data_IF_432114734167
#
_entry.id   IF_432114734167
#
_cell.length_a   1.000
_cell.length_b   1.000
_cell.length_c   1.000
_cell.angle_alpha   90.00
_cell.angle_beta   90.00
_cell.angle_gamma   90.00
#
_symmetry.space_group_name_H-M   'P 1'
#
loop_
_entity.id
_entity.type
_entity.pdbx_description
1 polymer ?
#
# COMPACT_ATOMS: atom_id res chain seq x y z
N UNK A 1 -38.79 -7.32 -3.45
CA UNK A 1 -37.78 -6.09 -2.07
C UNK A 1 -37.07 -4.92 -3.36
N UNK A 2 -37.26 -3.56 -2.84
CA UNK A 2 -36.39 -2.71 -3.80
C UNK A 2 -35.14 -2.40 -2.68
N UNK A 3 -34.74 -3.22 -4.04
CA UNK A 3 -32.80 -2.51 -3.90
C UNK A 3 -32.83 -1.51 -4.13
N UNK A 4 -32.73 -0.10 -3.75
CA UNK A 4 -32.15 0.65 -3.98
C UNK A 4 -31.27 0.99 -4.48
N UNK A 5 -30.60 1.07 -5.90
CA UNK A 5 -29.31 1.10 -6.29
C UNK A 5 -28.37 2.28 -5.32
N UNK A 6 -27.56 1.77 -4.66
CA UNK A 6 -26.56 2.54 -4.28
C UNK A 6 -25.98 3.50 -5.09
N UNK A 7 -26.21 4.80 -5.25
CA UNK A 7 -25.89 5.40 -6.47
C UNK A 7 -23.93 5.81 -5.67
N UNK A 8 -23.46 4.99 -6.03
CA UNK A 8 -21.68 5.12 -5.61
C UNK A 8 -21.24 5.95 -6.45
N UNK A 9 -21.99 6.83 -7.09
CA UNK A 9 -21.19 8.36 -7.97
C UNK A 9 -21.05 9.57 -6.78
N UNK A 10 -21.98 9.64 -5.51
CA UNK A 10 -22.17 10.45 -4.67
C UNK A 10 -21.05 10.26 -3.76
N UNK A 11 -20.72 9.26 -4.01
CA UNK A 11 -19.49 9.19 -2.50
C UNK A 11 -18.05 9.73 -2.74
N UNK A 12 -17.81 10.02 -1.36
CA UNK A 12 -16.19 10.95 -1.66
C UNK A 12 -15.31 10.04 -0.88
N UNK A 13 -16.04 9.41 -0.24
CA UNK A 13 -15.16 8.13 0.92
C UNK A 13 -15.56 6.85 0.39
N UNK A 14 -14.64 6.15 0.52
CA UNK A 14 -14.84 4.78 0.98
C UNK A 14 -14.17 3.51 1.43
N UNK A 15 -14.74 2.63 2.10
CA UNK A 15 -14.04 2.21 3.26
C UNK A 15 -14.36 0.35 2.76
N UNK A 16 -13.40 -0.37 2.36
CA UNK A 16 -13.64 -1.44 1.74
C UNK A 16 -13.20 -2.38 3.03
N UNK A 17 -14.30 -3.48 3.77
CA UNK A 17 -13.92 -4.82 4.76
C UNK A 17 -14.12 -5.51 3.75
N UNK A 18 -14.28 -6.10 2.61
CA UNK A 18 -14.05 -7.25 2.10
C UNK A 18 -13.82 -8.42 2.87
N UNK A 19 -14.84 -10.08 3.06
CA UNK A 19 -14.07 -11.06 3.79
C UNK A 19 -13.78 -11.97 2.64
N UNK A 20 -12.26 -12.38 2.36
CA UNK A 20 -12.19 -13.69 1.70
C UNK A 20 -12.05 -14.68 2.85
N UNK A 21 -12.85 -15.88 2.52
CA UNK A 21 -13.36 -16.84 3.28
C UNK A 21 -11.80 -17.96 2.41
N UNK A 22 -10.91 -17.88 3.47
CA UNK A 22 -10.01 -18.57 3.28
C UNK A 22 -10.29 -20.30 4.02
N UNK A 23 -11.04 -21.33 3.56
CA UNK A 23 -11.37 -22.72 3.74
C UNK A 23 -10.88 -23.62 2.58
N UNK A 24 -9.14 -23.77 2.50
CA UNK A 24 -9.11 -24.79 1.55
C UNK A 24 -9.30 -24.96 0.13
N UNK A 25 -10.38 -23.58 -0.41
CA UNK A 25 -10.81 -24.12 -2.01
C UNK A 25 -10.33 -22.59 -2.26
N UNK A 26 -10.59 -22.95 -3.81
CA UNK A 26 -10.19 -22.01 -4.72
C UNK A 26 -10.61 -20.42 -4.01
N UNK A 27 -9.81 -18.86 -4.33
CA UNK A 27 -10.90 -18.32 -3.99
C UNK A 27 -11.76 -17.59 -5.53
N UNK A 28 -12.93 -17.60 -4.97
CA UNK A 28 -14.21 -17.26 -5.53
C UNK A 28 -14.91 -15.96 -5.61
N UNK A 29 -14.96 -15.23 -6.52
CA UNK A 29 -15.31 -14.04 -6.38
C UNK A 29 -15.19 -13.09 -7.33
N UNK A 30 -15.54 -11.84 -7.84
CA UNK A 30 -15.68 -10.85 -9.04
C UNK A 30 -15.79 -9.27 -8.07
N UNK A 31 -14.88 -8.68 -7.73
CA UNK A 31 -15.13 -7.49 -7.44
C UNK A 31 -14.43 -6.39 -8.59
N UNK A 32 -14.71 -6.42 -9.73
CA UNK A 32 -14.10 -5.61 -11.00
C UNK A 32 -15.42 -4.57 -10.86
N UNK A 33 -16.84 -4.88 -10.93
CA UNK A 33 -17.88 -3.66 -11.05
C UNK A 33 -17.81 -2.97 -9.68
N UNK A 34 -17.33 -3.97 -8.60
CA UNK A 34 -17.48 -3.34 -7.05
C UNK A 34 -16.24 -1.97 -7.17
N UNK A 35 -14.86 -2.72 -7.99
CA UNK A 35 -13.96 -1.60 -7.99
C UNK A 35 -14.30 -0.26 -9.22
N UNK A 36 -15.04 -0.66 -10.35
CA UNK A 36 -15.83 0.37 -11.52
C UNK A 36 -16.62 1.20 -10.93
N UNK A 37 -16.95 0.81 -9.94
CA UNK A 37 -18.88 1.83 -9.46
C UNK A 37 -17.96 2.76 -8.15
N UNK A 38 -16.45 2.41 -7.69
CA UNK A 38 -16.34 3.41 -6.73
C UNK A 38 -15.12 4.03 -7.26
N UNK A 39 -14.95 4.81 -8.45
CA UNK A 39 -13.69 5.01 -8.87
C UNK A 39 -13.89 7.06 -9.42
N UNK A 40 -15.12 6.95 -8.46
CA UNK A 40 -15.53 8.98 -8.48
C UNK A 40 -15.16 9.70 -7.44
N UNK A 41 -14.33 8.54 -6.29
CA UNK A 41 -14.38 8.69 -4.37
C UNK A 41 -12.77 9.19 -4.54
N UNK A 42 -13.06 10.04 -3.55
CA UNK A 42 -11.68 10.69 -3.24
C UNK A 42 -10.63 10.31 -2.32
N UNK A 43 -11.22 9.36 -1.30
CA UNK A 43 -10.64 8.68 -0.18
C UNK A 43 -10.83 7.18 -0.18
N UNK A 44 -10.12 6.29 -0.43
CA UNK A 44 -10.04 5.04 -0.80
C UNK A 44 -9.45 4.46 0.78
N UNK A 45 -9.81 3.55 1.76
CA UNK A 45 -9.25 2.51 2.86
C UNK A 45 -9.82 1.11 2.49
N UNK A 46 -8.69 0.50 2.01
CA UNK A 46 -8.57 -1.03 2.02
C UNK A 46 -8.07 -1.90 3.38
N UNK A 47 -8.89 -2.38 3.66
CA UNK A 47 -8.59 -3.94 4.62
C UNK A 47 -7.73 -5.06 4.09
N UNK A 48 -6.60 -5.41 4.96
CA UNK A 48 -5.64 -6.60 3.97
C UNK A 48 -6.67 -7.83 3.13
N UNK A 49 -7.67 -7.76 3.72
CA UNK A 49 -8.60 -8.76 2.84
C UNK A 49 -9.35 -8.65 1.80
N UNK A 50 -9.79 -6.94 1.96
CA UNK A 50 -9.84 -6.20 0.26
C UNK A 50 -8.99 -6.07 -0.65
N UNK A 51 -7.46 -6.12 0.28
CA UNK A 51 -6.38 -5.86 -0.62
C UNK A 51 -6.07 -7.26 -1.29
N UNK A 52 -6.36 -8.81 -1.19
CA UNK A 52 -6.17 -9.41 -1.54
C UNK A 52 -7.30 -10.14 -2.57
N UNK A 53 -8.60 -9.66 -2.39
CA UNK A 53 -9.80 -9.55 -2.90
C UNK A 53 -9.54 -9.02 -4.27
N UNK A 54 -8.91 -7.45 -4.27
CA UNK A 54 -8.53 -6.60 -5.57
C UNK A 54 -7.57 -7.41 -6.10
N UNK A 55 -6.21 -8.34 -5.61
CA UNK A 55 -5.38 -9.25 -6.26
C UNK A 55 -5.88 -9.96 -7.03
N UNK A 56 -7.10 -11.22 -6.70
CA UNK A 56 -7.35 -12.75 -6.74
C UNK A 56 -8.36 -12.25 -7.72
N UNK A 57 -9.42 -11.42 -7.33
CA UNK A 57 -11.06 -11.13 -7.66
C UNK A 57 -11.51 -10.13 -8.52
N UNK A 58 -10.25 -9.24 -9.10
CA UNK A 58 -10.46 -8.13 -9.72
C UNK A 58 -9.77 -8.39 -11.28
N UNK A 59 -10.83 -8.70 -12.36
CA UNK A 59 -10.19 -9.08 -13.74
C UNK A 59 -9.34 -7.78 -14.31
N UNK A 60 -9.63 -6.36 -13.92
CA UNK A 60 -9.67 -5.27 -14.82
C UNK A 60 -9.51 -4.62 -13.55
N UNK A 61 -8.30 -3.85 -13.23
CA UNK A 61 -7.98 -2.69 -12.23
C UNK A 61 -8.52 -1.12 -12.90
N UNK A 62 -9.70 -0.44 -12.25
CA UNK A 62 -9.85 0.96 -13.03
C UNK A 62 -9.03 2.04 -12.21
N UNK A 63 -8.81 3.05 -13.51
CA UNK A 63 -8.16 4.35 -13.21
C UNK A 63 -8.66 4.73 -12.07
N UNK A 64 -8.65 5.12 -11.05
CA UNK A 64 -8.71 5.90 -9.78
C UNK A 64 -8.66 7.79 -10.24
N UNK A 65 -8.87 8.46 -11.01
CA UNK A 65 -8.87 9.40 -11.40
C UNK A 65 -8.94 10.37 -10.70
N UNK A 66 -9.83 10.40 -9.40
CA UNK A 66 -10.26 11.54 -8.43
C UNK A 66 -9.59 10.92 -7.43
N UNK A 67 -9.11 9.90 -7.15
CA UNK A 67 -8.47 9.56 -6.06
C UNK A 67 -7.17 10.06 -5.12
N UNK A 68 -7.59 11.05 -4.14
CA UNK A 68 -6.25 11.89 -3.42
C UNK A 68 -5.81 10.85 -2.37
N UNK A 69 -6.75 10.48 -1.59
CA UNK A 69 -5.74 9.71 -0.39
C UNK A 69 -6.13 8.40 -0.42
N UNK A 70 -5.33 6.97 -0.13
CA UNK A 70 -5.10 5.77 -0.37
C UNK A 70 -5.03 5.35 1.27
N UNK A 71 -5.53 4.78 1.76
CA UNK A 71 -5.24 3.88 3.18
C UNK A 71 -5.21 2.26 3.08
N UNK A 72 -4.31 1.92 3.45
CA UNK A 72 -4.08 0.65 3.25
C UNK A 72 -3.95 -0.21 4.86
N UNK A 73 -4.57 -1.30 5.60
CA UNK A 73 -4.12 -1.56 6.39
C UNK A 73 -3.52 -3.16 5.80
N UNK A 74 -2.34 -3.48 6.70
CA UNK A 74 -1.50 -4.55 6.96
C UNK A 74 -1.59 -5.59 7.56
N UNK A 75 -1.69 -6.67 7.23
CA UNK A 75 -1.19 -8.09 7.71
C UNK A 75 0.07 -8.96 7.61
N UNK A 76 0.46 -9.79 8.60
CA UNK A 76 1.39 -10.90 8.14
C UNK A 76 1.02 -11.97 7.61
N UNK A 77 -0.53 -12.13 7.83
CA UNK A 77 -1.50 -13.54 6.84
C UNK A 77 -1.49 -13.22 5.53
N UNK A 78 -1.53 -11.59 5.10
CA UNK A 78 -1.59 -11.14 3.91
C UNK A 78 -0.76 -10.35 2.92
N UNK A 79 -0.90 -10.73 1.75
CA UNK A 79 0.44 -9.99 1.19
C UNK A 79 -0.26 -8.64 0.10
N UNK A 80 0.75 -8.32 -0.33
CA UNK A 80 1.00 -7.04 -1.06
C UNK A 80 0.80 -6.80 -2.66
N UNK A 81 0.43 -8.18 -3.12
CA UNK A 81 0.70 -8.65 -5.22
C UNK A 81 -0.40 -7.93 -5.82
N UNK A 82 -1.14 -6.59 -5.28
CA UNK A 82 -1.74 -5.86 -5.98
C UNK A 82 -1.37 -4.29 -5.91
N UNK A 83 -0.51 -4.06 -4.82
CA UNK A 83 0.32 -2.81 -4.60
C UNK A 83 0.75 -1.89 -5.89
N UNK A 84 1.76 -3.05 -6.44
CA UNK A 84 1.81 -2.10 -7.78
C UNK A 84 0.87 -1.58 -8.83
N UNK A 85 -0.07 -2.39 -9.06
CA UNK A 85 -1.27 -2.06 -9.96
C UNK A 85 -2.06 -1.21 -9.37
N UNK A 86 -2.50 -1.31 -8.19
CA UNK A 86 -2.88 0.22 -7.15
C UNK A 86 -2.70 0.98 -7.41
N UNK A 87 -0.58 1.20 -6.99
CA UNK A 87 -0.62 2.64 -7.28
C UNK A 87 -0.39 2.90 -8.64
N UNK A 88 -0.35 1.88 -9.42
CA UNK A 88 -0.64 2.50 -10.89
C UNK A 88 -1.70 2.75 -11.77
N UNK A 89 -3.30 2.89 -11.03
CA UNK A 89 -3.87 3.11 -11.02
C UNK A 89 -4.22 4.67 -10.46
N UNK A 90 -3.71 4.95 -9.44
CA UNK A 90 -3.93 6.21 -8.91
C UNK A 90 -3.16 7.21 -9.33
N UNK A 91 -3.61 8.10 -10.63
CA UNK A 91 -2.71 9.14 -11.09
C UNK A 91 -2.52 10.50 -10.44
N UNK A 92 -3.34 10.57 -9.69
CA UNK A 92 -3.35 11.68 -8.72
C UNK A 92 -3.09 11.32 -6.97
N UNK A 93 -2.70 10.33 -6.62
CA UNK A 93 -2.80 10.09 -5.76
C UNK A 93 -1.70 10.70 -4.40
N UNK A 94 -2.26 11.28 -3.86
CA UNK A 94 -1.42 12.47 -2.91
C UNK A 94 -0.75 11.89 -1.55
N UNK A 95 -1.75 11.25 -0.74
CA UNK A 95 -1.75 10.94 0.33
C UNK A 95 -1.43 8.85 0.28
N UNK A 96 -0.82 8.63 0.89
CA UNK A 96 -0.96 7.23 1.39
C UNK A 96 -0.65 6.93 2.60
N UNK A 97 -1.58 6.16 3.18
CA UNK A 97 -1.52 6.04 4.46
C UNK A 97 -1.40 4.35 5.13
N UNK A 98 -0.65 3.82 5.70
CA UNK A 98 -0.60 2.95 6.04
C UNK A 98 -0.25 2.67 7.58
N UNK A 99 -1.43 1.68 8.05
CA UNK A 99 -2.13 1.17 9.04
C UNK A 99 -0.90 -0.83 9.24
N UNK A 100 -0.08 0.11 9.64
CA UNK A 100 1.23 -0.94 9.99
C UNK A 100 1.62 -1.79 8.41
N UNK A 101 3.05 -2.26 8.50
CA UNK A 101 4.26 -2.62 7.32
C UNK A 101 4.80 -3.72 7.33
N UNK A 102 3.54 -4.94 8.04
CA UNK A 102 4.34 -6.11 8.13
C UNK A 102 2.76 -7.11 7.67
N UNK A 103 3.73 -7.35 6.71
CA UNK A 103 2.96 -8.47 5.27
C UNK A 103 3.38 -9.71 4.88
N UNK A 104 2.44 -10.71 4.52
CA UNK A 104 3.09 -11.72 4.15
C UNK A 104 4.05 -11.53 3.17
N UNK A 105 5.09 -12.26 2.59
CA UNK A 105 6.14 -11.94 2.02
C UNK A 105 5.88 -12.92 0.72
N UNK A 106 5.52 -12.64 -0.34
CA UNK A 106 4.86 -13.40 -1.67
C UNK A 106 6.20 -12.80 -2.71
N UNK A 107 6.22 -14.02 -3.52
CA UNK A 107 7.15 -13.47 -5.35
C UNK A 107 6.23 -12.80 -6.11
N UNK A 108 5.21 -11.93 -5.48
CA UNK A 108 4.91 -11.44 -6.46
C UNK A 108 4.65 -10.16 -5.84
N UNK A 109 5.01 -9.27 -4.52
CA UNK A 109 4.61 -8.09 -4.00
C UNK A 109 5.42 -7.31 -5.02
N UNK A 110 5.76 -7.31 -5.82
CA UNK A 110 6.52 -6.34 -6.86
C UNK A 110 7.51 -5.61 -6.21
N UNK A 111 7.69 -4.09 -7.16
CA UNK A 111 8.23 -3.14 -6.79
C UNK A 111 7.77 -2.08 -5.89
N UNK A 112 6.79 -2.32 -5.27
CA UNK A 112 5.98 -1.75 -4.39
C UNK A 112 6.35 -2.18 -2.71
N UNK A 113 7.19 -2.96 -2.99
CA UNK A 113 7.94 -3.39 -1.89
C UNK A 113 9.18 -3.85 -1.75
N UNK A 114 9.89 -4.06 -0.60
CA UNK A 114 11.42 -4.48 -0.69
C UNK A 114 11.30 -5.45 -0.30
N UNK A 115 10.57 -6.41 0.08
CA UNK A 115 10.13 -8.42 0.34
C UNK A 115 11.25 -8.48 -0.60
N UNK A 116 12.48 -9.67 0.16
CA UNK A 116 12.70 -10.96 -0.80
C UNK A 116 12.47 -12.36 -0.79
N UNK A 117 11.63 -12.76 -1.08
CA UNK A 117 11.18 -14.68 -1.26
C UNK A 117 12.68 -15.42 -0.97
N UNK A 118 12.28 -15.89 0.43
CA UNK A 118 12.78 -16.74 0.57
C UNK A 118 13.42 -17.56 -0.34
N UNK A 119 12.80 -18.06 -1.00
CA UNK A 119 13.22 -19.09 -2.52
C UNK A 119 14.27 -19.46 -2.82
N UNK A 120 15.52 -20.09 -1.81
CA UNK A 120 16.52 -20.41 -2.62
C UNK A 120 17.00 -20.69 -4.36
N UNK A 121 15.74 -21.31 -4.62
CA UNK A 121 15.73 -21.68 -6.20
C UNK A 121 15.59 -21.03 -7.07
N UNK A 122 15.07 -19.65 -6.85
CA UNK A 122 14.98 -18.36 -8.25
C UNK A 122 15.90 -17.43 -7.77
N UNK A 123 17.17 -17.78 -7.42
CA UNK A 123 17.95 -16.71 -7.61
C UNK A 123 18.56 -16.55 -9.57
N UNK A 124 18.05 -16.61 -10.19
CA UNK A 124 17.93 -16.84 -11.50
C UNK A 124 16.72 -16.26 -11.69
N UNK A 125 16.49 -14.46 -11.61
CA UNK A 125 15.74 -13.79 -12.81
C UNK A 125 15.52 -12.48 -11.98
N UNK A 126 16.55 -12.04 -11.67
CA UNK A 126 16.40 -10.68 -11.27
C UNK A 126 17.50 -9.68 -12.66
N UNK A 127 16.57 -10.16 -13.87
CA UNK A 127 16.64 -8.96 -15.03
C UNK A 127 16.28 -7.84 -14.61
N UNK A 128 17.49 -7.44 -13.96
CA UNK A 128 16.63 -5.65 -13.91
C UNK A 128 16.09 -5.36 -15.25
N UNK A 129 14.92 -5.49 -16.05
CA UNK A 129 14.58 -4.91 -16.76
C UNK A 129 14.26 -3.20 -16.05
N UNK A 130 15.13 -2.02 -16.71
CA UNK A 130 14.85 -0.55 -16.10
C UNK A 130 12.87 -0.35 -16.07
N UNK A 131 12.46 -1.41 -15.87
CA UNK A 131 11.58 -0.96 -14.98
C UNK A 131 11.14 0.34 -13.93
N UNK A 132 10.66 1.64 -13.94
CA UNK A 132 10.92 2.94 -13.27
C UNK A 132 9.79 1.77 -12.32
N UNK A 133 10.08 2.42 -11.13
CA UNK A 133 9.08 1.84 -9.98
C UNK A 133 7.70 2.18 -10.12
N UNK A 134 6.73 1.87 -9.68
CA UNK A 134 5.16 2.30 -9.73
C UNK A 134 5.78 3.24 -8.14
N UNK A 135 6.52 3.17 -7.43
CA UNK A 135 6.90 4.19 -6.30
C UNK A 135 7.21 5.57 -7.14
N UNK A 136 8.02 4.85 -7.95
CA UNK A 136 8.46 6.61 -8.92
C UNK A 136 7.95 7.02 -9.50
N UNK A 137 6.81 6.70 -10.18
CA UNK A 137 5.62 6.97 -11.24
C UNK A 137 4.55 7.77 -10.22
N UNK A 138 4.59 7.50 -8.39
CA UNK A 138 3.27 7.52 -7.93
C UNK A 138 3.75 9.69 -7.51
N UNK A 139 2.82 10.34 -7.56
CA UNK A 139 3.16 11.64 -7.12
C UNK A 139 2.64 11.90 -5.83
N UNK A 140 2.57 11.09 -4.56
CA UNK A 140 2.89 10.80 -3.26
C UNK A 140 3.44 11.74 -2.77
N UNK A 141 2.78 12.58 -2.03
CA UNK A 141 3.61 14.28 -1.34
C UNK A 141 3.45 13.60 -0.02
N UNK A 142 2.70 13.10 0.93
CA UNK A 142 2.30 12.64 2.09
C UNK A 142 2.22 11.20 2.32
N UNK A 143 3.27 10.84 3.01
CA UNK A 143 3.46 8.63 3.41
C UNK A 143 3.07 9.33 5.04
N UNK A 144 2.44 8.34 5.34
CA UNK A 144 1.98 8.22 6.85
C UNK A 144 2.09 6.60 7.45
N UNK A 145 2.51 6.69 8.41
CA UNK A 145 2.63 5.38 9.20
C UNK A 145 2.12 5.36 10.71
N UNK A 146 0.81 5.07 10.78
CA UNK A 146 -0.08 4.99 11.62
C UNK A 146 0.58 4.30 12.50
N UNK A 147 0.85 2.70 13.10
CA UNK A 147 1.36 1.36 13.56
C UNK A 147 2.38 0.98 13.47
N UNK A 148 3.76 1.55 13.32
CA UNK A 148 5.07 1.44 13.02
C UNK A 148 5.68 0.62 14.24
N UNK A 149 5.69 -0.72 13.90
CA UNK A 149 6.49 -1.52 14.66
C UNK A 149 7.77 -1.84 15.01
N UNK A 150 8.64 -0.96 14.60
CA UNK A 150 9.84 -0.66 14.15
C UNK A 150 10.93 -2.46 14.24
N UNK A 151 9.96 -3.16 13.43
CA UNK A 151 10.96 -4.36 13.20
C UNK A 151 11.44 -4.55 11.83
N UNK A 152 12.40 -5.06 11.77
CA UNK A 152 13.33 -4.96 10.41
C UNK A 152 12.84 -5.31 9.14
N UNK A 153 11.86 -5.78 9.20
CA UNK A 153 10.69 -5.89 7.82
C UNK A 153 10.11 -4.30 7.55
N UNK A 154 9.63 -3.39 8.61
CA UNK A 154 8.96 -2.61 8.66
C UNK A 154 9.99 -1.48 8.14
N UNK A 155 11.32 -1.08 8.71
CA UNK A 155 12.63 -0.51 8.48
C UNK A 155 13.23 -0.57 7.20
N UNK A 156 12.78 -1.90 6.67
CA UNK A 156 13.31 -2.12 5.11
C UNK A 156 12.40 -1.71 4.30
N UNK A 157 10.86 -1.62 4.18
CA UNK A 157 9.72 -1.27 3.37
C UNK A 157 10.08 0.29 3.88
N UNK A 158 10.39 0.68 4.97
CA UNK A 158 10.45 2.57 5.28
C UNK A 158 11.71 3.11 4.13
N UNK A 159 13.03 2.06 4.24
CA UNK A 159 14.11 2.46 3.24
C UNK A 159 13.60 2.53 1.95
N UNK A 160 13.10 2.13 1.91
CA UNK A 160 12.00 1.47 0.12
C UNK A 160 10.80 2.92 0.06
N UNK A 161 10.49 2.97 0.84
CA UNK A 161 9.72 3.95 0.53
C UNK A 161 10.37 6.00 0.05
N UNK A 162 11.45 5.74 1.40
CA UNK A 162 12.17 6.77 1.48
C UNK A 162 13.17 7.22 0.08
N UNK A 163 13.47 5.81 -0.60
CA UNK A 163 14.32 5.93 -1.85
C UNK A 163 14.05 5.97 -2.61
N UNK A 164 12.74 5.61 -2.64
CA UNK A 164 11.74 5.75 -4.09
C UNK A 164 10.70 6.76 -4.54
N UNK A 165 9.98 7.45 -3.33
CA UNK A 165 8.94 8.08 -3.42
C UNK A 165 9.57 9.80 -3.73
N UNK A 166 9.36 10.22 -4.87
CA UNK A 166 10.62 11.37 -5.54
C UNK A 166 9.27 12.64 -4.81
N UNK A 167 8.52 12.47 -5.02
CA UNK A 167 7.35 14.08 -4.66
C UNK A 167 7.29 13.77 -3.34
N UNK A 168 7.75 13.37 -2.43
CA UNK A 168 7.97 13.24 -1.16
C UNK A 168 7.96 14.91 -0.63
N UNK A 169 6.45 15.14 0.31
CA UNK A 169 7.05 16.86 0.61
C UNK A 169 7.03 16.49 2.88
N UNK A 170 6.24 15.11 2.84
CA UNK A 170 5.32 14.98 4.41
C UNK A 170 5.96 13.36 4.72
N UNK A 171 6.54 12.78 5.77
CA UNK A 171 6.46 11.53 6.29
C UNK A 171 6.16 11.90 7.74
N UNK A 172 5.04 10.75 8.03
CA UNK A 172 4.36 10.83 9.64
C UNK A 172 4.66 9.12 9.63
N UNK A 173 5.27 9.22 11.15
CA UNK A 173 5.08 8.01 11.93
C UNK A 173 4.55 7.98 13.13
N UNK A 174 3.78 7.13 13.50
CA UNK A 174 2.63 7.12 14.93
C UNK A 174 3.24 5.14 15.09
N UNK A 175 2.83 5.23 16.36
CA UNK A 175 2.77 3.81 16.96
C UNK A 175 4.32 3.41 17.99
N UNK A 176 5.04 4.43 18.08
CA UNK A 176 5.94 4.50 18.80
C UNK A 176 6.10 4.47 20.04
N UNK A 177 6.03 3.31 21.05
CA UNK A 177 5.49 3.60 22.23
C UNK A 177 7.19 4.53 23.22
N UNK A 178 6.95 4.96 24.15
CA UNK A 178 7.62 5.58 25.12
C UNK A 178 9.21 5.17 25.51
N UNK A 179 9.05 3.78 25.49
CA UNK A 179 9.89 2.69 25.77
C UNK A 179 11.48 2.57 25.12
N UNK A 180 10.52 2.33 23.54
CA UNK A 180 11.58 2.23 22.79
C UNK A 180 11.60 3.22 21.85
N UNK A 181 11.26 4.49 22.14
CA UNK A 181 11.36 5.56 21.55
C UNK A 181 12.52 6.00 20.46
N UNK A 182 13.66 6.26 21.27
CA UNK A 182 14.63 6.75 20.79
C UNK A 182 15.73 5.68 20.45
N UNK A 183 15.81 4.12 20.05
CA UNK A 183 16.47 4.00 18.67
C UNK A 183 15.56 3.39 17.63
N UNK A 184 13.98 3.34 17.52
CA UNK A 184 13.71 3.28 16.69
C UNK A 184 13.56 4.85 15.94
N UNK A 185 13.48 6.00 16.47
CA UNK A 185 13.26 7.12 15.53
C UNK A 185 14.88 7.33 15.42
N UNK A 186 16.04 6.90 15.92
CA UNK A 186 17.18 6.67 14.97
C UNK A 186 17.80 6.50 14.09
N UNK A 187 16.66 5.05 13.77
CA UNK A 187 17.20 4.33 12.81
C UNK A 187 16.17 5.16 11.42
N UNK A 188 14.93 5.60 11.77
CA UNK A 188 14.09 6.51 10.77
C UNK A 188 14.83 7.69 10.46
N UNK A 189 15.18 8.08 11.72
CA UNK A 189 15.91 9.59 11.30
C UNK A 189 17.26 9.39 10.30
N UNK A 190 17.98 7.87 9.92
CA UNK A 190 19.28 7.91 9.61
C UNK A 190 18.60 7.65 8.07
N UNK A 191 17.65 7.26 7.90
CA UNK A 191 17.39 6.59 6.76
C UNK A 191 17.09 8.20 5.47
N UNK A 192 17.85 7.47 4.10
CA UNK A 192 18.18 8.56 2.90
C UNK A 192 16.81 8.85 2.49
N UNK A 193 16.53 10.01 2.50
CA UNK A 193 15.28 10.70 1.93
C UNK A 193 15.50 10.53 0.25
N UNK A 194 15.04 10.13 -0.89
CA UNK A 194 14.75 10.70 -2.31
C UNK A 194 14.52 11.87 -2.67
N UNK A 195 13.74 12.12 -2.51
CA UNK A 195 12.96 13.69 -2.24
C UNK A 195 13.48 14.76 -1.77
N UNK A 196 13.74 15.97 -2.70
CA UNK A 196 14.28 16.87 -2.42
C UNK A 196 13.17 18.04 -1.31
N UNK A 197 11.94 17.68 -1.35
CA UNK A 197 11.16 18.19 -0.82
C UNK A 197 10.94 17.86 0.50
N UNK A 198 11.36 16.88 0.92
CA UNK A 198 10.80 16.23 2.29
C UNK A 198 12.08 16.22 3.22
N UNK A 199 12.68 17.43 4.20
CA UNK A 199 13.76 17.08 4.88
C UNK A 199 13.55 16.26 6.27
N UNK A 200 12.26 16.01 6.87
CA UNK A 200 12.44 15.30 8.05
C UNK A 200 11.25 14.32 8.19
N UNK A 201 11.31 13.26 8.95
CA UNK A 201 9.92 12.65 9.76
C UNK A 201 9.61 13.33 10.66
N UNK A 202 8.43 13.00 10.40
CA UNK A 202 7.28 13.86 11.50
C UNK A 202 6.52 12.68 12.90
N UNK A 203 6.59 12.67 13.97
CA UNK A 203 6.52 11.60 14.70
C UNK A 203 4.93 11.98 15.48
N UNK A 204 4.13 11.32 14.93
CA UNK A 204 2.54 11.68 15.69
C UNK A 204 2.13 10.31 16.27
#
# INVERSE_FOLDING_TARGET
MNYRFLDLDSLLQVRLNLKLWDHHKPIYGDVTNLAAGITNITTLHLSPDSLEAFHFCCKSMPVFKNLLNLSIESNKKKGWQVMPLLLNSCPNLHTLVFKGLVHRVTDKCGDACACTPNNKHNKKMKKKSKVISCLWTCQVKVLEIVEYGGSFQELKQMRHFLGNLESLETVRVGGIDADNTIFLRANLLSLPIVSSYCNNIHFI
#
